data_IF_229319075265
#
_entry.id   IF_229319075265
#
_cell.length_a   1.000
_cell.length_b   1.000
_cell.length_c   1.000
_cell.angle_alpha   90.00
_cell.angle_beta   90.00
_cell.angle_gamma   90.00
#
_symmetry.space_group_name_H-M   'P 1'
#
loop_
_entity.id
_entity.type
_entity.pdbx_description
1 polymer ?
#
# COMPACT_ATOMS: atom_id res chain seq x y z
N UNK A 1 1.09 11.21 42.17
CA UNK A 1 2.34 11.90 41.37
C UNK A 1 2.33 10.70 39.75
N UNK A 2 2.77 9.07 40.54
CA UNK A 2 2.41 8.43 39.32
C UNK A 2 1.56 8.12 38.81
N UNK A 3 0.18 8.03 38.64
CA UNK A 3 -1.06 8.09 38.37
C UNK A 3 -1.64 8.56 37.57
N UNK A 4 -0.80 9.81 37.39
CA UNK A 4 -0.97 11.08 36.96
C UNK A 4 -0.29 11.20 35.43
N UNK A 5 0.86 10.99 35.86
CA UNK A 5 1.69 10.88 34.79
C UNK A 5 1.84 9.30 33.70
N UNK A 6 1.30 8.09 34.19
CA UNK A 6 0.98 7.13 33.55
C UNK A 6 0.03 7.74 32.68
N UNK A 7 -1.19 7.96 33.39
CA UNK A 7 -2.41 8.47 32.39
C UNK A 7 -2.16 9.32 30.81
N UNK A 8 -1.08 10.13 31.21
CA UNK A 8 -0.44 11.17 30.31
C UNK A 8 0.41 10.09 29.08
N UNK A 9 0.32 9.38 30.05
CA UNK A 9 1.48 7.79 29.08
C UNK A 9 1.02 7.71 28.23
N UNK A 10 -0.22 6.94 28.75
CA UNK A 10 -1.09 5.98 27.98
C UNK A 10 -1.95 6.70 27.19
N UNK A 11 -2.42 7.86 26.98
CA UNK A 11 -3.14 9.18 26.59
C UNK A 11 -2.01 9.16 24.94
N UNK A 12 -0.69 9.59 25.50
CA UNK A 12 0.23 9.99 24.16
C UNK A 12 0.11 8.62 23.22
N UNK A 13 0.14 7.69 23.95
CA UNK A 13 0.40 5.79 23.41
C UNK A 13 -1.20 5.95 22.58
N UNK A 14 -1.96 5.88 23.05
CA UNK A 14 -3.10 6.39 21.81
C UNK A 14 -3.54 7.55 21.27
N UNK A 15 -3.19 8.65 21.33
CA UNK A 15 -2.91 9.48 20.07
C UNK A 15 -2.38 9.00 19.06
N UNK A 16 -1.47 8.68 19.55
CA UNK A 16 -0.12 8.05 18.71
C UNK A 16 -0.70 7.05 17.62
N UNK A 17 -1.40 6.24 18.17
CA UNK A 17 -1.58 5.14 17.37
C UNK A 17 -2.98 5.78 16.42
N UNK A 18 -3.73 6.12 17.09
CA UNK A 18 -5.25 6.70 15.97
C UNK A 18 -4.55 7.93 14.91
N UNK A 19 -3.70 8.82 15.35
CA UNK A 19 -2.54 9.43 14.06
C UNK A 19 -2.04 8.56 13.43
N UNK A 20 -1.25 7.95 13.47
CA UNK A 20 -0.87 6.82 12.37
C UNK A 20 -2.45 5.99 11.84
N UNK A 21 -3.19 5.72 12.56
CA UNK A 21 -4.14 4.92 11.60
C UNK A 21 -5.14 6.04 10.43
N UNK A 22 -5.60 7.15 11.19
CA UNK A 22 -6.17 8.15 10.35
C UNK A 22 -5.29 8.20 9.09
N UNK A 23 -3.70 8.43 9.21
CA UNK A 23 -2.75 8.59 8.03
C UNK A 23 -2.72 7.90 7.22
N UNK A 24 -2.96 6.48 7.32
CA UNK A 24 -2.70 5.23 6.48
C UNK A 24 -4.20 4.92 6.42
N UNK A 25 -5.87 5.60 6.49
CA UNK A 25 -6.86 5.47 5.91
C UNK A 25 -6.59 6.39 5.09
N UNK A 26 -6.11 7.68 5.12
CA UNK A 26 -6.01 9.07 4.10
C UNK A 26 -5.24 8.60 2.84
N UNK A 27 -3.99 7.89 3.32
CA UNK A 27 -3.14 7.26 2.17
C UNK A 27 -4.15 5.99 1.23
N UNK A 28 -4.88 5.44 2.23
CA UNK A 28 -5.13 4.01 1.08
C UNK A 28 -5.82 3.87 -0.47
N UNK A 29 -6.96 5.35 -0.39
CA UNK A 29 -7.49 5.18 -1.48
C UNK A 29 -6.55 6.56 -2.70
N UNK A 30 -6.33 5.72 -3.39
CA UNK A 30 -5.25 6.81 -4.71
C UNK A 30 -4.79 5.60 -5.75
N UNK A 31 -4.03 6.90 -6.33
CA UNK A 31 -3.27 6.30 -7.38
C UNK A 31 -1.91 6.62 -7.23
N UNK A 32 -0.79 5.20 -7.31
CA UNK A 32 0.47 5.27 -7.22
C UNK A 32 1.22 4.73 -8.20
N UNK A 33 2.27 5.31 -8.52
CA UNK A 33 3.33 5.11 -9.69
C UNK A 33 4.41 4.40 -8.97
N UNK A 34 4.86 3.19 -9.91
CA UNK A 34 5.91 2.22 -9.96
C UNK A 34 7.27 2.80 -9.66
N UNK A 35 8.10 2.82 -8.52
CA UNK A 35 9.46 3.37 -8.75
C UNK A 35 10.21 1.83 -8.93
N UNK A 36 11.06 2.56 -10.07
CA UNK A 36 11.78 0.65 -10.95
C UNK A 36 12.96 0.99 -9.88
N UNK A 37 13.22 -0.62 -9.64
CA UNK A 37 15.00 -0.75 -9.17
C UNK A 37 15.92 -0.01 -8.78
N UNK A 38 16.75 -0.07 -8.72
CA UNK A 38 18.19 1.64 -8.84
C UNK A 38 19.06 0.02 -9.88
N UNK A 39 18.64 -0.86 -10.31
CA UNK A 39 19.54 -2.11 -11.36
C UNK A 39 18.37 -2.36 -12.26
N UNK A 40 17.85 -2.15 -12.43
CA UNK A 40 16.33 -2.21 -13.17
C UNK A 40 16.26 -1.32 -15.01
N UNK A 41 16.33 -2.14 -15.82
CA UNK A 41 16.40 -1.90 -16.90
C UNK A 41 15.30 -1.64 -17.43
N UNK A 42 14.90 0.04 -17.27
CA UNK A 42 13.46 0.18 -17.66
C UNK A 42 13.44 0.49 -19.19
N UNK A 43 12.17 0.11 -20.10
CA UNK A 43 12.39 0.02 -21.23
C UNK A 43 11.35 1.74 -21.34
N UNK A 44 12.30 2.31 -22.27
CA UNK A 44 11.52 3.73 -22.56
C UNK A 44 10.49 3.58 -22.78
N UNK A 45 9.81 4.13 -22.05
CA UNK A 45 8.02 4.51 -22.18
C UNK A 45 6.90 3.51 -21.65
N UNK A 46 7.60 2.46 -20.84
CA UNK A 46 6.95 2.10 -20.13
C UNK A 46 6.69 2.30 -18.31
N UNK A 47 5.54 2.32 -18.10
CA UNK A 47 4.91 3.19 -16.76
C UNK A 47 3.83 1.61 -15.92
N UNK A 48 4.26 1.71 -14.38
CA UNK A 48 2.83 0.80 -13.69
C UNK A 48 2.38 1.81 -12.67
N UNK A 49 1.76 1.98 -13.32
CA UNK A 49 0.42 2.68 -11.94
C UNK A 49 -0.72 1.40 -11.26
N UNK A 50 -0.87 1.74 -9.80
CA UNK A 50 -1.57 0.70 -8.92
C UNK A 50 -2.43 1.99 -8.30
N UNK A 51 -4.01 1.51 -8.56
CA UNK A 51 -4.89 2.23 -8.22
C UNK A 51 -5.72 1.40 -7.48
N UNK A 52 -6.04 2.31 -5.88
CA UNK A 52 -7.03 2.02 -4.93
C UNK A 52 -7.94 2.77 -4.95
N UNK A 53 -9.24 1.75 -4.62
CA UNK A 53 -10.88 2.53 -4.60
C UNK A 53 -11.56 1.63 -3.36
N UNK A 54 -12.69 2.26 -2.71
CA UNK A 54 -13.32 1.93 -2.25
C UNK A 54 -14.22 1.09 -3.18
N UNK A 55 -14.92 0.16 -2.37
CA UNK A 55 -15.94 -0.95 -3.27
C UNK A 55 -16.29 -1.76 -1.76
N UNK A 56 -17.77 -1.20 -1.44
CA UNK A 56 -18.18 -1.14 -0.46
C UNK A 56 -17.41 -1.35 1.03
N UNK A 57 -17.35 -2.52 1.77
CA UNK A 57 -16.48 -2.71 2.86
C UNK A 57 -14.97 -3.06 2.45
N UNK A 58 -14.83 -3.32 1.13
CA UNK A 58 -13.51 -3.70 0.61
C UNK A 58 -13.52 -2.73 -0.17
N UNK A 59 -11.81 -2.91 -0.56
CA UNK A 59 -10.80 -1.99 -1.86
C UNK A 59 -10.91 -2.84 -2.89
N UNK A 60 -11.02 -2.11 -4.13
CA UNK A 60 -10.37 -2.85 -5.26
C UNK A 60 -8.93 -2.03 -5.50
N UNK A 61 -8.38 -2.70 -6.11
CA UNK A 61 -6.83 -2.91 -6.33
C UNK A 61 -6.61 -3.04 -7.64
N UNK A 62 -6.10 -2.26 -8.50
CA UNK A 62 -5.84 -2.61 -10.08
C UNK A 62 -4.47 -1.72 -10.10
N UNK A 63 -3.89 -2.78 -11.13
CA UNK A 63 -2.18 -2.66 -11.67
C UNK A 63 -2.94 -2.06 -13.30
N UNK A 64 -2.23 -1.13 -13.36
CA UNK A 64 -2.04 -1.24 -15.31
C UNK A 64 -0.93 -1.05 -15.32
N UNK A 65 -0.59 -1.84 -16.46
CA UNK A 65 0.92 -1.51 -17.01
C UNK A 65 0.73 -0.90 -18.38
N UNK A 66 1.53 0.44 -18.93
CA UNK A 66 1.34 0.95 -20.09
C UNK A 66 2.83 0.46 -21.02
N UNK A 67 2.81 0.72 -21.79
CA UNK A 67 3.89 0.15 -22.61
C UNK A 67 3.83 1.07 -23.71
N UNK A 68 5.06 2.37 -24.56
CA UNK A 68 4.27 3.71 -25.59
C UNK A 68 3.36 4.21 -25.03
N UNK A 69 2.76 4.41 -24.08
CA UNK A 69 1.65 5.03 -23.68
C UNK A 69 0.45 4.02 -24.05
N UNK A 70 0.05 3.13 -24.48
CA UNK A 70 -0.71 2.44 -24.50
C UNK A 70 -0.87 0.95 -23.38
N UNK A 71 -2.17 0.27 -23.29
CA UNK A 71 -2.46 -0.39 -21.67
C UNK A 71 -1.73 -1.92 -22.58
N UNK A 72 -1.16 -2.15 -21.77
CA UNK A 72 -0.54 -3.75 -22.00
C UNK A 72 -0.66 -5.04 -21.51
N UNK A 73 -1.12 -4.77 -20.00
CA UNK A 73 -1.61 -5.42 -19.28
C UNK A 73 -2.50 -5.03 -17.94
N UNK A 74 -3.38 -5.46 -17.71
CA UNK A 74 -4.12 -5.04 -16.28
C UNK A 74 -4.07 -6.14 -15.17
N UNK A 75 -4.59 -6.05 -13.75
CA UNK A 75 -4.57 -6.91 -12.88
C UNK A 75 -5.60 -5.92 -11.64
N UNK A 76 -6.78 -6.71 -11.43
CA UNK A 76 -7.74 -6.33 -10.95
C UNK A 76 -7.98 -7.59 -9.58
N UNK A 77 -8.13 -7.11 -8.45
CA UNK A 77 -7.98 -7.87 -7.11
C UNK A 77 -9.34 -7.26 -5.70
N UNK A 78 -9.82 -7.81 -5.05
CA UNK A 78 -10.29 -7.51 -4.12
C UNK A 78 -9.69 -7.33 -3.10
N UNK A 79 -9.40 -5.98 -2.03
CA UNK A 79 -9.01 -6.84 -0.54
C UNK A 79 -9.30 -6.03 0.21
N UNK A 80 -9.20 -6.85 1.58
CA UNK A 80 -9.67 -6.34 3.07
C UNK A 80 -8.38 -5.30 3.36
N UNK A 81 -8.78 -4.34 4.56
CA UNK A 81 -8.07 -3.65 5.18
C UNK A 81 -7.78 -3.95 6.70
N UNK A 82 -6.32 -4.34 7.12
CA UNK A 82 -5.79 -4.40 8.23
C UNK A 82 -4.60 -3.30 8.53
N UNK A 83 -5.30 -3.26 10.09
CA UNK A 83 -4.54 -2.08 11.25
C UNK A 83 -2.93 -2.66 11.47
N UNK A 84 -2.77 -3.91 10.86
CA UNK A 84 -1.55 -4.07 11.62
C UNK A 84 -0.16 -3.61 11.02
N UNK A 85 1.05 -3.17 11.71
CA UNK A 85 1.88 -2.72 11.05
C UNK A 85 2.05 -1.94 10.15
N UNK A 86 1.48 -0.68 10.41
CA UNK A 86 0.91 0.95 9.30
C UNK A 86 -0.15 0.54 8.57
N UNK A 87 -0.61 -0.48 8.29
CA UNK A 87 -1.85 -0.41 7.79
C UNK A 87 -2.04 -1.46 6.27
N UNK A 88 -2.29 -2.05 5.81
CA UNK A 88 -2.16 -2.93 4.88
C UNK A 88 -3.36 -3.40 3.75
N UNK A 89 -3.44 -3.49 2.69
CA UNK A 89 -4.28 -4.29 2.20
C UNK A 89 -4.17 -5.55 2.02
N UNK A 90 -5.04 -6.36 2.26
CA UNK A 90 -4.45 -8.35 1.97
C UNK A 90 -5.89 -8.38 0.84
N UNK A 91 -5.33 -9.11 -0.29
CA UNK A 91 -5.97 -9.71 -1.12
C UNK A 91 -7.04 -10.89 -0.97
N UNK A 92 -8.52 -10.88 -1.19
CA UNK A 92 -9.14 -12.14 -0.87
C UNK A 92 -8.84 -13.04 -2.14
N UNK A 93 -8.19 -14.15 -0.99
CA UNK A 93 -8.32 -15.84 -1.59
C UNK A 93 -7.13 -15.53 -2.76
N UNK A 94 -6.31 -14.81 -2.60
CA UNK A 94 -5.09 -14.78 -3.44
C UNK A 94 -3.56 -14.77 -2.50
N UNK A 95 -2.90 -13.91 -3.31
CA UNK A 95 -1.12 -14.05 -2.45
C UNK A 95 -0.47 -12.74 -2.63
N UNK A 96 -1.40 -11.83 -2.54
CA UNK A 96 -0.42 -10.36 -2.41
C UNK A 96 -1.16 -9.00 -1.07
N UNK A 97 -0.49 -8.51 -1.17
CA UNK A 97 0.09 -7.88 -0.09
C UNK A 97 0.36 -6.44 -0.42
N UNK A 98 -0.33 -5.22 0.16
CA UNK A 98 -0.23 -3.85 0.36
C UNK A 98 0.21 -3.25 1.50
N UNK A 99 1.50 -2.56 1.60
CA UNK A 99 1.89 -2.13 2.97
C UNK A 99 1.81 -1.22 2.69
N UNK A 100 0.87 0.02 3.53
CA UNK A 100 1.18 1.36 3.20
C UNK A 100 2.18 1.79 4.27
N UNK A 101 3.65 2.67 3.97
CA UNK A 101 4.17 3.78 4.69
C UNK A 101 3.98 4.90 4.02
N UNK A 102 3.30 5.15 5.53
CA UNK A 102 2.67 6.36 5.78
C UNK A 102 3.85 7.81 5.68
N UNK A 103 4.37 7.39 6.19
CA UNK A 103 6.12 8.39 6.25
C UNK A 103 6.69 8.61 5.01
N UNK A 104 6.70 7.91 3.93
CA UNK A 104 7.44 8.34 2.62
C UNK A 104 6.28 8.26 1.64
N UNK A 105 4.85 7.88 2.35
CA UNK A 105 3.73 8.24 1.03
C UNK A 105 3.72 6.85 0.28
N UNK A 106 4.55 5.98 0.64
CA UNK A 106 4.87 4.99 -0.34
C UNK A 106 4.09 3.77 -0.24
N UNK A 107 3.98 2.84 -1.26
CA UNK A 107 3.17 1.60 -0.95
C UNK A 107 3.88 0.76 -1.41
N UNK A 108 4.16 -0.49 -0.87
CA UNK A 108 4.77 -2.11 -0.92
C UNK A 108 4.27 -3.07 -1.18
N UNK A 109 3.91 -3.18 -2.40
CA UNK A 109 3.31 -4.50 -3.17
C UNK A 109 3.90 -5.51 -3.09
N UNK A 110 3.98 -6.67 -1.70
CA UNK A 110 4.41 -8.09 -1.69
C UNK A 110 3.69 -9.20 -2.58
N UNK A 111 4.02 -9.68 -3.44
CA UNK A 111 3.23 -10.74 -4.52
C UNK A 111 4.43 -12.28 -3.91
N UNK A 112 3.33 -13.35 -3.09
CA UNK A 112 4.03 -14.74 -3.63
C UNK A 112 3.83 -15.70 -4.18
N UNK A 113 4.76 -16.13 -5.11
CA UNK A 113 4.85 -16.86 -5.85
C UNK A 113 4.80 -18.13 -5.56
N UNK A 114 4.18 -19.13 -6.78
CA UNK A 114 3.88 -20.03 -6.56
C UNK A 114 5.06 -21.47 -6.04
N UNK A 115 6.40 -20.74 -6.35
CA UNK A 115 7.50 -21.36 -6.17
C UNK A 115 8.43 -21.11 -4.29
N UNK A 116 7.51 -20.02 -3.69
CA UNK A 116 7.66 -19.50 -2.57
C UNK A 116 8.24 -18.82 -2.37
N UNK A 117 8.80 -17.83 -3.61
CA UNK A 117 9.87 -16.36 -3.85
C UNK A 117 8.43 -15.52 -3.28
N UNK A 118 9.34 -14.53 -2.90
CA UNK A 118 8.58 -12.95 -2.33
C UNK A 118 9.16 -12.32 -3.63
N UNK A 119 7.98 -10.90 -4.67
CA UNK A 119 8.58 -10.34 -4.90
C UNK A 119 8.14 -8.78 -4.04
N UNK A 120 8.65 -7.46 -4.37
CA UNK A 120 8.65 -6.55 -4.10
C UNK A 120 8.33 -5.71 -4.71
N UNK A 121 7.67 -4.65 -4.77
CA UNK A 121 7.65 -3.90 -5.88
C UNK A 121 6.82 -2.14 -4.82
N UNK A 122 7.91 -1.47 -5.18
CA UNK A 122 7.48 -0.25 -4.76
C UNK A 122 6.83 1.04 -5.42
N UNK A 123 6.04 1.43 -4.40
CA UNK A 123 4.81 2.51 -5.44
C UNK A 123 4.72 3.90 -4.95
N UNK A 124 4.72 4.88 -5.14
CA UNK A 124 4.68 5.98 -4.49
C UNK A 124 3.13 6.64 -4.88
N UNK A 125 2.60 7.23 -3.86
CA UNK A 125 1.60 7.99 -4.34
C UNK A 125 1.84 9.13 -5.19
N UNK A 126 1.04 9.02 -6.07
CA UNK A 126 1.09 10.40 -7.12
C UNK A 126 -0.22 11.31 -6.18
N UNK A 127 0.16 12.55 -6.74
CA UNK A 127 -0.24 13.66 -5.95
C UNK A 127 -1.43 14.22 -6.52
#
# INVERSE_FOLDING_TARGET
MKLIRDVFRTMRVLLCFGRQHAAALAMVNGTYMRQPARDELVIAGSETLLSIKPCGNLYEVLITNYVANQVADEQKWLATYGWHSNGHLIEIGGDRYCILDTASQSLYLETFTKEGATTVDLFIKNL
#
